data_IF_863923528788
#
_entry.id   IF_863923528788
#
_cell.length_a   1.000
_cell.length_b   1.000
_cell.length_c   1.000
_cell.angle_alpha   90.00
_cell.angle_beta   90.00
_cell.angle_gamma   90.00
#
_symmetry.space_group_name_H-M   'P 1'
#
loop_
_entity.id
_entity.type
_entity.pdbx_description
1 polymer ?
2 non-polymer ?
3 non-polymer ?
4 water ?
#
# COMPACT_ATOMS: atom_id res chain seq x y z
N UNK A 1 -15.89 -7.56 -6.52
CA UNK A 1 -15.25 -6.66 -5.52
C UNK A 1 -15.92 -5.30 -5.44
N UNK A 2 -16.26 -4.92 -4.22
CA UNK A 2 -16.75 -3.59 -3.95
C UNK A 2 -15.61 -2.64 -3.66
N UNK A 3 -15.94 -1.38 -3.37
CA UNK A 3 -14.94 -0.33 -3.15
C UNK A 3 -14.22 -0.35 -1.81
N UNK A 4 -14.82 -0.95 -0.80
CA UNK A 4 -14.39 -0.74 0.56
C UNK A 4 -13.34 -1.74 1.07
N UNK A 5 -12.21 -1.21 1.59
CA UNK A 5 -11.27 -2.00 2.35
C UNK A 5 -11.59 -1.78 3.84
N UNK A 6 -11.62 -2.86 4.61
CA UNK A 6 -11.77 -2.69 6.04
C UNK A 6 -10.83 -3.65 6.79
N UNK A 7 -10.95 -3.69 8.12
CA UNK A 7 -10.03 -4.48 8.92
C UNK A 7 -10.79 -5.28 9.99
N UNK A 8 -10.13 -6.28 10.57
CA UNK A 8 -10.71 -7.05 11.66
C UNK A 8 -9.91 -6.88 12.97
N UNK A 9 -10.52 -7.28 14.09
CA UNK A 9 -9.96 -7.03 15.41
C UNK A 9 -8.71 -7.85 15.75
N UNK A 10 -8.70 -9.13 15.38
CA UNK A 10 -7.63 -9.99 15.86
C UNK A 10 -7.19 -11.14 14.97
N UNK A 11 -6.95 -12.29 15.61
CA UNK A 11 -6.30 -13.44 14.96
C UNK A 11 -7.24 -14.33 14.17
N UNK A 12 -8.54 -14.27 14.48
CA UNK A 12 -9.55 -15.13 13.88
C UNK A 12 -10.73 -14.25 13.55
N UNK A 13 -11.59 -14.73 12.66
CA UNK A 13 -12.80 -14.04 12.30
C UNK A 13 -13.85 -14.22 13.41
N UNK A 14 -14.53 -13.14 13.76
CA UNK A 14 -15.68 -13.26 14.65
C UNK A 14 -16.92 -13.50 13.80
N UNK A 15 -18.06 -13.75 14.44
CA UNK A 15 -19.33 -13.92 13.72
C UNK A 15 -19.64 -12.68 12.92
N UNK A 16 -19.37 -11.52 13.52
CA UNK A 16 -19.63 -10.25 12.86
C UNK A 16 -18.71 -9.98 11.65
N UNK A 17 -17.44 -10.36 11.76
CA UNK A 17 -16.50 -10.26 10.66
C UNK A 17 -17.01 -11.05 9.45
N UNK A 18 -17.49 -12.26 9.71
CA UNK A 18 -18.03 -13.13 8.67
C UNK A 18 -19.21 -12.51 7.93
N UNK A 19 -20.16 -11.97 8.68
CA UNK A 19 -21.29 -11.28 8.07
C UNK A 19 -20.80 -10.08 7.25
N UNK A 20 -19.84 -9.33 7.79
CA UNK A 20 -19.24 -8.18 7.08
C UNK A 20 -18.54 -8.58 5.76
N UNK A 21 -17.72 -9.64 5.80
CA UNK A 21 -16.98 -10.02 4.62
C UNK A 21 -17.90 -10.50 3.49
N UNK A 22 -19.13 -10.86 3.85
CA UNK A 22 -20.09 -11.37 2.87
C UNK A 22 -20.71 -10.24 2.09
N UNK A 23 -20.54 -9.02 2.58
CA UNK A 23 -21.22 -7.92 1.94
C UNK A 23 -20.48 -7.48 0.68
N UNK A 24 -21.19 -7.37 -0.44
CA UNK A 24 -20.50 -7.12 -1.71
C UNK A 24 -19.89 -5.72 -1.84
N UNK A 25 -20.12 -4.84 -0.87
CA UNK A 25 -19.45 -3.53 -0.89
C UNK A 25 -18.00 -3.71 -0.45
N UNK A 26 -17.72 -4.81 0.24
CA UNK A 26 -16.35 -5.04 0.67
C UNK A 26 -15.59 -5.50 -0.57
N UNK A 27 -14.37 -4.98 -0.74
CA UNK A 27 -13.51 -5.34 -1.85
C UNK A 27 -12.17 -5.84 -1.34
N UNK A 28 -11.83 -5.50 -0.10
CA UNK A 28 -10.55 -5.90 0.46
C UNK A 28 -10.47 -5.84 1.98
N UNK A 29 -9.49 -6.55 2.54
CA UNK A 29 -9.22 -6.53 3.97
C UNK A 29 -7.79 -6.04 4.15
N UNK A 30 -7.59 -5.02 4.98
CA UNK A 30 -6.22 -4.60 5.28
C UNK A 30 -5.82 -5.18 6.62
N UNK A 31 -4.64 -5.81 6.65
CA UNK A 31 -4.20 -6.51 7.85
C UNK A 31 -3.16 -5.66 8.59
N UNK A 32 -3.09 -5.85 9.90
CA UNK A 32 -2.14 -5.14 10.76
C UNK A 32 -1.37 -6.16 11.64
N UNK A 33 -0.43 -5.67 12.44
CA UNK A 33 0.29 -6.52 13.39
C UNK A 33 -0.64 -7.30 14.30
N UNK A 34 -1.77 -6.69 14.63
CA UNK A 34 -2.72 -7.27 15.57
C UNK A 34 -3.46 -8.45 14.98
N UNK A 35 -3.39 -8.62 13.67
CA UNK A 35 -3.99 -9.78 13.04
C UNK A 35 -2.97 -10.90 12.84
N UNK A 36 -1.77 -10.71 13.38
CA UNK A 36 -0.71 -11.67 13.17
C UNK A 36 -0.11 -12.22 14.45
N UNK A 37 -0.33 -13.52 14.69
CA UNK A 37 0.37 -14.21 15.78
C UNK A 37 1.53 -15.06 15.27
N UNK A 38 1.28 -15.89 14.26
CA UNK A 38 2.31 -16.78 13.71
C UNK A 38 1.94 -17.21 12.28
N UNK A 39 2.89 -17.81 11.57
CA UNK A 39 2.68 -18.14 10.15
C UNK A 39 1.44 -18.96 9.88
N UNK A 40 1.25 -20.03 10.65
CA UNK A 40 0.13 -20.96 10.49
C UNK A 40 -1.23 -20.28 10.71
N UNK A 41 -1.33 -19.56 11.83
CA UNK A 41 -2.48 -18.72 12.17
C UNK A 41 -2.84 -17.72 11.06
N UNK A 42 -1.83 -17.12 10.45
CA UNK A 42 -2.05 -16.16 9.35
C UNK A 42 -2.65 -16.80 8.11
N UNK A 43 -2.13 -17.97 7.71
CA UNK A 43 -2.69 -18.74 6.58
C UNK A 43 -4.14 -19.08 6.88
N UNK A 44 -4.36 -19.52 8.11
CA UNK A 44 -5.69 -19.92 8.55
C UNK A 44 -6.65 -18.73 8.47
N UNK A 45 -6.18 -17.55 8.90
CA UNK A 45 -6.98 -16.32 8.85
C UNK A 45 -7.28 -15.88 7.42
N UNK A 46 -6.27 -15.89 6.57
CA UNK A 46 -6.51 -15.50 5.19
C UNK A 46 -7.47 -16.45 4.45
N UNK A 47 -7.36 -17.75 4.73
CA UNK A 47 -8.28 -18.74 4.17
C UNK A 47 -9.71 -18.51 4.68
N UNK A 48 -9.86 -18.21 5.97
CA UNK A 48 -11.17 -17.85 6.50
C UNK A 48 -11.73 -16.56 5.87
N UNK A 49 -10.90 -15.53 5.73
CA UNK A 49 -11.33 -14.32 5.01
C UNK A 49 -11.86 -14.67 3.60
N UNK A 50 -11.14 -15.52 2.88
CA UNK A 50 -11.55 -15.85 1.51
C UNK A 50 -12.79 -16.74 1.48
N UNK A 51 -12.93 -17.60 2.47
CA UNK A 51 -14.14 -18.40 2.58
C UNK A 51 -15.35 -17.54 2.92
N UNK A 52 -15.20 -16.66 3.90
CA UNK A 52 -16.32 -15.84 4.36
C UNK A 52 -16.87 -14.96 3.23
N UNK A 53 -15.97 -14.46 2.39
CA UNK A 53 -16.34 -13.61 1.27
C UNK A 53 -17.00 -14.43 0.16
N UNK A 54 -16.54 -15.67 -0.02
CA UNK A 54 -17.07 -16.56 -1.06
C UNK A 54 -17.09 -15.89 -2.44
N UNK A 55 -16.09 -15.05 -2.68
CA UNK A 55 -15.93 -14.40 -3.98
C UNK A 55 -14.50 -13.87 -3.98
N UNK A 56 -13.98 -13.49 -5.16
CA UNK A 56 -12.62 -12.99 -5.05
C UNK A 56 -12.61 -11.76 -4.13
N UNK A 57 -11.58 -11.66 -3.27
CA UNK A 57 -11.43 -10.52 -2.40
C UNK A 57 -9.94 -10.23 -2.19
N UNK A 58 -9.57 -8.97 -1.95
CA UNK A 58 -8.18 -8.61 -1.80
C UNK A 58 -7.74 -8.63 -0.36
N UNK A 59 -6.51 -9.06 -0.12
CA UNK A 59 -5.95 -9.00 1.22
C UNK A 59 -4.63 -8.24 1.14
N UNK A 60 -4.53 -7.15 1.88
CA UNK A 60 -3.38 -6.25 1.78
C UNK A 60 -2.80 -5.96 3.14
N UNK A 61 -1.58 -5.43 3.12
CA UNK A 61 -0.89 -5.13 4.36
C UNK A 61 0.19 -4.09 4.05
N UNK A 62 0.55 -3.27 5.02
CA UNK A 62 1.68 -2.35 4.85
C UNK A 62 2.95 -3.13 5.17
N UNK A 63 3.61 -3.69 4.16
CA UNK A 63 4.87 -4.42 4.38
C UNK A 63 5.96 -3.78 3.52
N UNK A 64 6.61 -2.74 4.04
CA UNK A 64 7.55 -1.94 3.26
C UNK A 64 8.98 -2.33 3.60
N UNK A 65 9.17 -2.84 4.81
CA UNK A 65 10.49 -3.05 5.37
C UNK A 65 10.78 -1.96 6.40
N UNK A 66 11.76 -2.18 7.26
CA UNK A 66 12.22 -1.15 8.19
C UNK A 66 11.20 -0.84 9.27
N UNK A 67 10.79 0.42 9.33
CA UNK A 67 9.83 0.83 10.36
C UNK A 67 8.40 0.31 10.10
N UNK A 68 8.13 -0.12 8.89
CA UNK A 68 6.82 -0.60 8.53
C UNK A 68 6.88 -2.01 7.98
N UNK A 69 6.81 -2.98 8.87
CA UNK A 69 6.67 -4.37 8.45
C UNK A 69 5.80 -5.05 9.49
N UNK A 70 4.52 -5.27 9.16
CA UNK A 70 3.55 -5.81 10.12
C UNK A 70 3.86 -7.22 10.57
N UNK A 71 4.41 -8.04 9.67
CA UNK A 71 4.66 -9.43 9.98
C UNK A 71 6.17 -9.62 10.00
N UNK A 72 6.74 -9.77 11.19
CA UNK A 72 8.19 -9.91 11.34
C UNK A 72 8.61 -11.29 11.82
N UNK A 73 8.08 -11.71 12.96
CA UNK A 73 8.38 -13.05 13.50
C UNK A 73 7.96 -14.16 12.55
N UNK A 74 8.92 -14.98 12.11
CA UNK A 74 8.61 -16.06 11.18
C UNK A 74 8.73 -15.63 9.73
N UNK A 75 9.13 -14.38 9.54
CA UNK A 75 9.36 -13.83 8.21
C UNK A 75 10.80 -13.39 8.11
N UNK A 76 11.30 -13.21 6.89
CA UNK A 76 12.58 -12.58 6.73
C UNK A 76 12.40 -11.10 7.02
N UNK A 77 13.29 -10.52 7.81
CA UNK A 77 13.27 -9.10 8.10
C UNK A 77 13.72 -8.31 6.86
N UNK A 78 12.94 -7.29 6.50
CA UNK A 78 13.23 -6.48 5.29
C UNK A 78 13.76 -5.13 5.80
N UNK A 79 14.87 -4.62 5.25
CA UNK A 79 15.44 -3.39 5.78
C UNK A 79 14.61 -2.16 5.44
N UNK A 80 14.85 -1.04 6.13
CA UNK A 80 14.30 0.24 5.70
C UNK A 80 14.59 0.51 4.22
N UNK A 81 13.60 0.97 3.47
CA UNK A 81 13.78 1.25 2.04
C UNK A 81 15.03 2.12 1.78
N UNK A 82 15.34 2.99 2.74
CA UNK A 82 16.53 3.84 2.65
C UNK A 82 17.86 3.09 2.44
N UNK A 83 17.99 1.93 3.07
CA UNK A 83 19.25 1.19 3.06
C UNK A 83 19.82 0.81 1.69
N UNK A 84 18.96 0.44 0.75
CA UNK A 84 19.44 -0.03 -0.54
C UNK A 84 20.47 0.91 -1.14
N UNK A 85 20.10 2.18 -1.32
CA UNK A 85 20.96 3.10 -2.05
C UNK A 85 22.27 3.36 -1.29
N UNK A 86 22.33 2.92 -0.03
CA UNK A 86 23.54 3.09 0.77
C UNK A 86 24.56 1.94 0.63
N UNK A 87 24.12 0.78 0.12
CA UNK A 87 25.01 -0.36 -0.20
C UNK A 87 25.74 -0.06 -1.50
N UNK A 88 26.77 -0.83 -1.82
CA UNK A 88 27.49 -0.62 -3.08
C UNK A 88 26.81 -1.26 -4.28
N UNK A 89 25.91 -2.20 -4.04
CA UNK A 89 25.04 -2.73 -5.10
C UNK A 89 23.56 -2.52 -4.75
N UNK A 90 23.13 -1.26 -4.75
CA UNK A 90 21.82 -0.86 -4.25
C UNK A 90 20.66 -1.31 -5.11
N UNK A 91 20.84 -1.26 -6.42
CA UNK A 91 19.80 -1.72 -7.32
C UNK A 91 19.61 -3.23 -7.16
N UNK A 92 20.71 -3.97 -7.15
CA UNK A 92 20.64 -5.42 -6.98
C UNK A 92 19.96 -5.82 -5.66
N UNK A 93 20.31 -5.13 -4.58
CA UNK A 93 19.76 -5.44 -3.27
C UNK A 93 18.29 -5.00 -3.12
N UNK A 94 17.93 -3.89 -3.76
CA UNK A 94 16.56 -3.36 -3.69
C UNK A 94 15.57 -4.27 -4.42
N UNK A 95 16.01 -4.90 -5.51
CA UNK A 95 15.18 -5.86 -6.25
C UNK A 95 15.03 -7.15 -5.40
N UNK A 96 16.09 -7.52 -4.68
CA UNK A 96 16.02 -8.66 -3.79
C UNK A 96 15.01 -8.41 -2.66
N UNK A 97 15.08 -7.22 -2.05
CA UNK A 97 14.16 -6.84 -0.99
C UNK A 97 12.72 -6.89 -1.47
N UNK A 98 12.46 -6.38 -2.66
CA UNK A 98 11.12 -6.34 -3.19
C UNK A 98 10.57 -7.71 -3.49
N UNK A 99 11.36 -8.53 -4.16
CA UNK A 99 10.95 -9.89 -4.50
C UNK A 99 10.72 -10.68 -3.23
N UNK A 100 11.56 -10.47 -2.23
CA UNK A 100 11.54 -11.31 -1.03
C UNK A 100 10.34 -10.95 -0.16
N UNK A 101 10.13 -9.66 0.01
CA UNK A 101 8.96 -9.17 0.71
C UNK A 101 7.69 -9.69 0.04
N UNK A 102 7.59 -9.52 -1.28
CA UNK A 102 6.40 -9.93 -2.01
C UNK A 102 6.21 -11.45 -1.96
N UNK A 103 7.32 -12.18 -2.10
CA UNK A 103 7.26 -13.66 -2.18
C UNK A 103 6.77 -14.25 -0.87
N UNK A 104 7.25 -13.71 0.25
CA UNK A 104 6.81 -14.25 1.53
C UNK A 104 5.33 -13.93 1.83
N UNK A 105 4.87 -12.74 1.41
CA UNK A 105 3.46 -12.40 1.60
C UNK A 105 2.62 -13.42 0.83
N UNK A 106 2.96 -13.62 -0.43
CA UNK A 106 2.26 -14.56 -1.30
C UNK A 106 2.23 -15.97 -0.72
N UNK A 107 3.36 -16.43 -0.20
CA UNK A 107 3.43 -17.74 0.43
C UNK A 107 2.41 -17.83 1.56
N UNK A 108 1.92 -16.68 2.03
CA UNK A 108 1.01 -16.69 3.17
C UNK A 108 -0.38 -16.20 2.77
N UNK A 109 -0.65 -16.28 1.48
CA UNK A 109 -1.98 -16.00 0.96
C UNK A 109 -2.34 -14.52 1.08
N UNK A 110 -1.35 -13.63 1.02
CA UNK A 110 -1.61 -12.19 0.96
C UNK A 110 -1.48 -11.69 -0.49
N UNK A 111 -2.48 -10.96 -0.98
CA UNK A 111 -2.44 -10.43 -2.34
C UNK A 111 -1.38 -9.35 -2.60
N UNK A 112 -1.27 -8.36 -1.71
CA UNK A 112 -0.37 -7.24 -1.96
C UNK A 112 0.13 -6.52 -0.70
N UNK A 113 1.28 -5.86 -0.85
CA UNK A 113 1.76 -4.93 0.15
C UNK A 113 1.55 -3.54 -0.43
N UNK A 114 1.15 -2.57 0.40
CA UNK A 114 1.00 -1.21 -0.07
C UNK A 114 2.38 -0.56 -0.15
N UNK A 115 3.00 -0.67 -1.32
CA UNK A 115 4.37 -0.23 -1.55
C UNK A 115 4.66 -0.27 -3.05
N UNK A 116 5.64 0.51 -3.52
CA UNK A 116 6.67 1.22 -2.73
C UNK A 116 6.35 2.65 -2.30
N UNK A 117 7.03 3.11 -1.24
CA UNK A 117 7.05 4.54 -0.96
C UNK A 117 7.85 5.28 -2.05
N UNK A 118 7.23 6.25 -2.70
CA UNK A 118 7.91 7.02 -3.76
C UNK A 118 8.17 8.46 -3.32
N UNK A 119 7.98 8.74 -2.03
CA UNK A 119 8.26 10.05 -1.47
C UNK A 119 9.76 10.32 -1.47
N UNK A 120 10.13 11.60 -1.53
CA UNK A 120 11.54 11.98 -1.66
C UNK A 120 11.97 12.72 -0.42
N UNK A 121 13.12 12.34 0.13
CA UNK A 121 13.68 13.01 1.31
C UNK A 121 13.38 12.28 2.59
N UNK A 122 14.11 12.60 3.65
CA UNK A 122 13.95 11.90 4.91
C UNK A 122 13.44 12.84 6.02
N UNK A 123 13.28 14.12 5.70
CA UNK A 123 12.98 15.13 6.73
C UNK A 123 11.55 15.09 7.32
N UNK A 124 10.63 14.35 6.71
CA UNK A 124 9.30 14.23 7.29
C UNK A 124 9.34 13.07 8.27
N UNK A 125 9.14 13.37 9.55
CA UNK A 125 9.33 12.39 10.62
C UNK A 125 8.60 11.06 10.34
N UNK A 126 7.42 11.13 9.74
CA UNK A 126 6.59 9.95 9.50
C UNK A 126 7.08 9.11 8.32
N UNK A 127 7.75 9.76 7.36
CA UNK A 127 8.37 9.04 6.24
C UNK A 127 9.77 8.61 6.66
N UNK A 128 10.69 9.56 6.81
CA UNK A 128 12.03 9.25 7.30
C UNK A 128 12.70 8.19 6.44
N UNK A 129 13.23 7.13 7.07
CA UNK A 129 13.93 6.13 6.28
C UNK A 129 13.03 5.16 5.50
N UNK A 130 11.74 5.49 5.38
CA UNK A 130 10.83 4.69 4.54
C UNK A 130 11.00 5.07 3.07
N UNK A 131 11.67 6.20 2.84
CA UNK A 131 11.95 6.67 1.50
C UNK A 131 13.23 6.04 0.93
N UNK A 132 13.22 5.78 -0.38
CA UNK A 132 14.34 5.13 -1.03
C UNK A 132 15.55 6.03 -1.21
N UNK A 133 15.33 7.33 -1.11
CA UNK A 133 16.36 8.31 -1.43
C UNK A 133 15.91 9.75 -1.21
N UNK A 134 16.84 10.67 -1.46
CA UNK A 134 16.66 12.10 -1.19
C UNK A 134 16.70 12.92 -2.43
N UNK A 135 16.79 12.29 -3.58
CA UNK A 135 16.77 13.00 -4.85
C UNK A 135 16.02 12.15 -5.88
N UNK A 136 15.58 12.79 -6.96
CA UNK A 136 14.79 12.10 -7.96
C UNK A 136 15.43 10.80 -8.51
N UNK A 137 16.73 10.83 -8.79
CA UNK A 137 17.35 9.68 -9.49
C UNK A 137 17.58 8.49 -8.56
N UNK A 138 17.92 8.77 -7.30
CA UNK A 138 18.12 7.70 -6.33
C UNK A 138 16.81 6.99 -6.00
N UNK A 139 15.73 7.77 -5.80
CA UNK A 139 14.41 7.21 -5.57
C UNK A 139 13.96 6.34 -6.75
N UNK A 140 13.96 6.92 -7.95
CA UNK A 140 13.54 6.19 -9.16
C UNK A 140 14.34 4.90 -9.36
N UNK A 141 15.66 5.06 -9.29
CA UNK A 141 16.58 3.96 -9.50
C UNK A 141 16.26 2.82 -8.53
N UNK A 142 16.11 3.14 -7.25
CA UNK A 142 15.93 2.09 -6.24
C UNK A 142 14.49 1.60 -5.99
N UNK A 143 13.50 2.48 -6.17
CA UNK A 143 12.10 2.06 -6.09
C UNK A 143 11.74 1.18 -7.30
N UNK A 144 12.27 1.51 -8.49
CA UNK A 144 12.07 0.68 -9.67
C UNK A 144 12.60 -0.73 -9.41
N UNK A 145 13.80 -0.81 -8.87
CA UNK A 145 14.33 -2.12 -8.51
C UNK A 145 13.37 -2.89 -7.59
N UNK A 146 13.03 -2.29 -6.46
CA UNK A 146 12.13 -2.91 -5.48
C UNK A 146 10.85 -3.39 -6.17
N UNK A 147 10.35 -2.56 -7.05
CA UNK A 147 9.07 -2.72 -7.69
C UNK A 147 9.14 -3.86 -8.73
N UNK A 148 10.26 -3.94 -9.46
CA UNK A 148 10.52 -5.08 -10.35
C UNK A 148 10.53 -6.44 -9.60
N UNK A 149 11.01 -6.43 -8.36
CA UNK A 149 11.02 -7.65 -7.56
C UNK A 149 9.61 -8.09 -7.19
N UNK A 150 8.76 -7.11 -6.87
CA UNK A 150 7.36 -7.39 -6.53
C UNK A 150 6.68 -8.03 -7.74
N UNK A 151 6.87 -7.41 -8.89
CA UNK A 151 6.25 -7.81 -10.14
C UNK A 151 6.69 -9.21 -10.56
N UNK A 152 7.96 -9.52 -10.33
CA UNK A 152 8.49 -10.83 -10.73
C UNK A 152 7.76 -11.99 -10.06
N UNK A 153 7.34 -11.83 -8.79
CA UNK A 153 6.53 -12.85 -8.15
C UNK A 153 5.01 -12.68 -8.34
N UNK A 154 4.59 -11.77 -9.21
CA UNK A 154 3.17 -11.63 -9.52
C UNK A 154 2.36 -10.79 -8.53
N UNK A 155 3.05 -9.88 -7.83
CA UNK A 155 2.38 -9.00 -6.88
C UNK A 155 2.16 -7.63 -7.49
N UNK A 156 0.92 -7.13 -7.41
CA UNK A 156 0.59 -5.77 -7.92
C UNK A 156 1.24 -4.71 -7.02
N UNK A 157 1.48 -3.54 -7.60
CA UNK A 157 2.25 -2.49 -6.96
C UNK A 157 1.42 -1.23 -6.67
N UNK A 158 1.72 -0.56 -5.56
CA UNK A 158 0.98 0.63 -5.15
C UNK A 158 1.98 1.74 -4.81
N UNK A 159 2.10 2.74 -5.66
CA UNK A 159 2.94 3.89 -5.32
C UNK A 159 2.27 4.77 -4.28
N UNK A 160 3.04 5.22 -3.29
CA UNK A 160 2.53 6.19 -2.31
C UNK A 160 3.65 7.14 -1.91
N UNK A 161 3.31 8.34 -1.44
CA UNK A 161 1.94 8.79 -1.20
C UNK A 161 1.71 10.00 -2.07
N UNK A 162 1.01 9.77 -3.17
CA UNK A 162 0.88 10.72 -4.25
C UNK A 162 0.25 12.04 -3.77
N UNK A 163 0.76 13.20 -4.21
CA UNK A 163 1.86 13.50 -5.15
C UNK A 163 3.22 13.64 -4.46
N UNK A 164 3.35 13.19 -3.23
CA UNK A 164 4.64 13.24 -2.57
C UNK A 164 4.53 13.85 -1.19
N UNK A 165 4.96 13.07 -0.20
CA UNK A 165 4.81 13.38 1.22
C UNK A 165 6.18 13.68 1.84
N UNK A 166 7.21 13.70 1.01
CA UNK A 166 8.58 13.83 1.50
C UNK A 166 8.99 15.13 2.15
N UNK A 167 8.32 16.24 1.82
CA UNK A 167 8.69 17.55 2.35
C UNK A 167 7.79 18.08 3.47
N UNK A 168 6.82 17.30 3.91
CA UNK A 168 5.94 17.75 5.00
C UNK A 168 6.73 18.01 6.31
N UNK A 169 6.87 19.28 6.70
CA UNK A 169 7.59 19.61 7.94
C UNK A 169 6.69 19.99 9.12
N UNK A 173 -0.44 21.89 12.63
CA UNK A 173 -1.23 21.85 13.86
C UNK A 173 -2.73 21.91 13.60
N UNK A 174 -3.17 21.35 12.47
CA UNK A 174 -4.59 21.21 12.16
C UNK A 174 -4.89 19.73 11.96
N UNK A 175 -6.17 19.37 11.79
CA UNK A 175 -6.54 17.98 11.50
C UNK A 175 -5.79 17.39 10.30
N UNK A 176 -4.97 18.20 9.63
CA UNK A 176 -4.33 17.78 8.38
C UNK A 176 -2.99 18.49 8.10
N UNK A 177 -1.96 17.71 7.71
CA UNK A 177 -0.63 18.24 7.40
C UNK A 177 -0.59 19.05 6.11
N UNK A 178 0.37 19.97 6.03
CA UNK A 178 0.49 20.92 4.93
C UNK A 178 1.88 20.89 4.32
N UNK A 179 1.93 21.11 3.01
CA UNK A 179 3.18 21.28 2.31
C UNK A 179 3.02 22.52 1.45
N UNK A 180 3.59 23.63 1.88
CA UNK A 180 3.35 24.93 1.23
C UNK A 180 4.28 25.34 0.09
N UNK A 181 5.13 24.44 -0.41
CA UNK A 181 6.09 24.87 -1.42
C UNK A 181 5.30 25.33 -2.63
N UNK A 182 5.79 26.31 -3.38
CA UNK A 182 5.03 26.77 -4.54
C UNK A 182 5.24 25.90 -5.76
N UNK A 183 6.22 25.00 -5.65
CA UNK A 183 6.34 23.94 -6.62
C UNK A 183 6.70 22.61 -5.94
N UNK A 184 6.11 21.53 -6.41
CA UNK A 184 6.51 20.21 -5.93
C UNK A 184 6.90 19.34 -7.11
N UNK A 185 7.41 19.97 -8.16
CA UNK A 185 7.72 19.30 -9.42
C UNK A 185 8.66 18.09 -9.31
N UNK A 186 9.72 18.22 -8.52
CA UNK A 186 10.63 17.11 -8.36
C UNK A 186 9.92 15.93 -7.70
N UNK A 187 9.20 16.19 -6.60
CA UNK A 187 8.46 15.13 -5.92
C UNK A 187 7.50 14.45 -6.87
N UNK A 188 6.81 15.26 -7.66
CA UNK A 188 5.78 14.74 -8.58
C UNK A 188 6.41 14.03 -9.79
N UNK A 189 7.62 14.45 -10.18
CA UNK A 189 8.35 13.86 -11.30
C UNK A 189 8.59 12.36 -11.08
N UNK A 190 8.87 11.99 -9.82
CA UNK A 190 9.05 10.59 -9.46
C UNK A 190 7.82 9.76 -9.81
N UNK A 191 6.66 10.23 -9.36
CA UNK A 191 5.38 9.59 -9.67
C UNK A 191 5.11 9.57 -11.16
N UNK A 192 5.40 10.69 -11.85
CA UNK A 192 5.22 10.75 -13.31
C UNK A 192 6.03 9.69 -14.08
N UNK A 193 7.31 9.56 -13.77
CA UNK A 193 8.15 8.53 -14.39
C UNK A 193 7.66 7.08 -14.16
N UNK A 194 7.20 6.77 -12.94
CA UNK A 194 6.74 5.42 -12.65
C UNK A 194 5.42 5.13 -13.37
N UNK A 195 4.54 6.13 -13.45
CA UNK A 195 3.29 5.99 -14.20
C UNK A 195 3.61 5.80 -15.68
N UNK A 196 4.43 6.69 -16.21
CA UNK A 196 4.79 6.64 -17.62
C UNK A 196 5.45 5.31 -17.97
N UNK A 197 6.14 4.70 -17.01
CA UNK A 197 6.79 3.40 -17.24
C UNK A 197 5.80 2.24 -17.14
N UNK A 198 4.54 2.55 -16.83
CA UNK A 198 3.51 1.53 -16.62
C UNK A 198 3.76 0.50 -15.52
N UNK A 199 4.47 0.88 -14.45
CA UNK A 199 4.84 -0.10 -13.42
C UNK A 199 4.01 -0.04 -12.13
N UNK A 200 3.03 0.84 -12.06
CA UNK A 200 2.23 0.95 -10.86
C UNK A 200 0.82 0.46 -11.15
N UNK A 201 0.42 -0.57 -10.43
CA UNK A 201 -0.95 -1.07 -10.59
C UNK A 201 -1.92 -0.20 -9.84
N UNK A 202 -1.45 0.49 -8.82
CA UNK A 202 -2.32 1.25 -7.97
C UNK A 202 -1.58 2.46 -7.40
N UNK A 203 -2.34 3.41 -6.88
CA UNK A 203 -1.77 4.62 -6.30
C UNK A 203 -2.50 4.97 -5.00
N UNK A 204 -1.72 5.26 -3.96
CA UNK A 204 -2.30 5.79 -2.75
C UNK A 204 -1.87 7.26 -2.56
N UNK A 205 -2.85 8.16 -2.39
CA UNK A 205 -2.56 9.59 -2.27
C UNK A 205 -2.22 10.01 -0.86
N UNK A 206 -1.58 11.15 -0.72
CA UNK A 206 -1.24 11.67 0.60
C UNK A 206 -2.40 12.45 1.24
N UNK A 207 -2.55 12.33 2.55
CA UNK A 207 -3.47 13.20 3.28
C UNK A 207 -2.76 14.52 3.66
N UNK A 208 -2.47 15.32 2.64
CA UNK A 208 -1.68 16.53 2.76
C UNK A 208 -2.27 17.55 1.81
N UNK A 209 -2.36 18.78 2.28
CA UNK A 209 -2.88 19.89 1.51
C UNK A 209 -1.69 20.60 0.87
N UNK A 210 -1.78 20.89 -0.42
CA UNK A 210 -0.78 21.68 -1.10
C UNK A 210 -1.42 23.01 -1.53
N UNK A 211 -1.38 24.02 -0.64
CA UNK A 211 -2.20 25.23 -0.76
C UNK A 211 -1.98 25.97 -2.07
N UNK A 212 -0.76 25.94 -2.56
CA UNK A 212 -0.50 26.53 -3.85
C UNK A 212 -1.41 25.94 -4.91
N UNK A 213 -1.83 24.68 -4.72
CA UNK A 213 -2.44 23.91 -5.82
C UNK A 213 -3.94 23.68 -5.65
N UNK A 214 -4.35 23.45 -4.41
CA UNK A 214 -5.71 23.05 -4.12
C UNK A 214 -5.95 23.10 -2.61
N UNK A 215 -7.19 23.40 -2.20
CA UNK A 215 -7.54 23.50 -0.78
C UNK A 215 -7.69 22.14 -0.10
N UNK A 216 -8.00 21.11 -0.88
CA UNK A 216 -8.28 19.77 -0.31
C UNK A 216 -7.02 18.94 -0.12
N UNK A 217 -6.95 18.17 0.97
CA UNK A 217 -5.87 17.17 1.05
C UNK A 217 -5.90 16.35 -0.23
N UNK A 218 -4.76 15.95 -0.77
CA UNK A 218 -4.76 15.23 -2.04
C UNK A 218 -5.64 13.99 -2.04
N UNK A 219 -5.72 13.28 -0.91
CA UNK A 219 -6.52 12.07 -0.82
C UNK A 219 -8.02 12.29 -1.04
N UNK A 220 -8.48 13.54 -1.00
CA UNK A 220 -9.90 13.86 -1.19
C UNK A 220 -10.10 14.98 -2.20
N UNK A 221 -9.13 15.13 -3.10
CA UNK A 221 -9.07 16.27 -4.00
C UNK A 221 -9.37 15.89 -5.45
N UNK A 222 -10.45 16.45 -5.99
CA UNK A 222 -10.78 16.30 -7.40
C UNK A 222 -9.64 16.78 -8.31
N UNK A 223 -8.98 17.87 -7.92
CA UNK A 223 -7.83 18.34 -8.67
C UNK A 223 -6.77 17.24 -8.73
N UNK A 224 -6.30 16.82 -7.55
CA UNK A 224 -5.18 15.88 -7.51
C UNK A 224 -5.52 14.52 -8.10
N UNK A 225 -6.71 14.02 -7.82
CA UNK A 225 -7.02 12.63 -8.17
C UNK A 225 -7.53 12.48 -9.58
N UNK A 226 -8.10 13.55 -10.11
CA UNK A 226 -8.68 13.50 -11.46
C UNK A 226 -7.94 14.39 -12.45
N UNK A 227 -7.93 15.69 -12.21
CA UNK A 227 -7.24 16.58 -13.14
C UNK A 227 -5.76 16.20 -13.31
N UNK A 228 -5.03 16.02 -12.21
CA UNK A 228 -3.61 15.67 -12.29
C UNK A 228 -3.41 14.17 -12.53
N UNK A 229 -3.81 13.34 -11.57
CA UNK A 229 -3.52 11.92 -11.64
C UNK A 229 -4.02 11.26 -12.93
N UNK A 230 -5.25 11.58 -13.35
CA UNK A 230 -5.82 10.98 -14.56
C UNK A 230 -5.50 11.79 -15.81
N UNK A 231 -5.84 13.09 -15.79
CA UNK A 231 -5.74 13.91 -17.00
C UNK A 231 -4.32 14.22 -17.44
N UNK A 232 -3.55 14.89 -16.58
CA UNK A 232 -2.18 15.26 -16.91
C UNK A 232 -1.18 14.10 -16.95
N UNK A 233 -1.32 13.12 -16.07
CA UNK A 233 -0.33 12.03 -15.98
C UNK A 233 -0.79 10.72 -16.63
N UNK A 234 -2.07 10.60 -16.94
CA UNK A 234 -2.58 9.39 -17.58
C UNK A 234 -2.53 8.10 -16.77
N UNK A 235 -2.57 8.18 -15.43
CA UNK A 235 -2.63 6.96 -14.65
C UNK A 235 -3.88 6.15 -15.01
N UNK A 236 -3.69 4.84 -15.20
CA UNK A 236 -4.74 3.93 -15.66
C UNK A 236 -5.16 2.94 -14.58
N UNK A 237 -4.48 2.96 -13.45
CA UNK A 237 -4.70 1.93 -12.44
C UNK A 237 -5.71 2.29 -11.39
N UNK A 238 -5.63 1.58 -10.26
CA UNK A 238 -6.55 1.78 -9.14
C UNK A 238 -6.08 2.91 -8.24
N UNK A 239 -6.98 3.86 -7.97
CA UNK A 239 -6.67 4.93 -7.01
C UNK A 239 -7.35 4.61 -5.70
N UNK A 240 -6.55 4.55 -4.64
CA UNK A 240 -7.10 4.37 -3.30
C UNK A 240 -7.40 5.73 -2.69
N UNK A 241 -8.24 5.73 -1.67
CA UNK A 241 -8.34 6.87 -0.77
C UNK A 241 -7.39 6.64 0.39
N UNK A 242 -7.33 7.63 1.26
CA UNK A 242 -6.66 7.52 2.53
C UNK A 242 -7.68 6.92 3.51
N UNK A 243 -7.24 6.68 4.74
CA UNK A 243 -8.13 6.16 5.77
C UNK A 243 -9.20 7.17 6.18
N UNK A 244 -10.45 6.89 5.81
CA UNK A 244 -11.57 7.82 5.97
C UNK A 244 -12.28 7.69 7.32
N UNK A 245 -11.75 6.87 8.21
CA UNK A 245 -12.41 6.69 9.49
C UNK A 245 -12.09 7.91 10.34
N UNK A 246 -10.92 8.50 10.06
CA UNK A 246 -10.42 9.68 10.78
C UNK A 246 -11.41 10.86 10.77
N UNK A 251 -15.83 18.45 8.37
CA UNK A 251 -15.76 19.02 7.04
C UNK A 251 -16.75 18.35 6.05
N UNK A 252 -16.43 17.13 5.60
CA UNK A 252 -17.26 16.48 4.58
C UNK A 252 -18.59 15.90 5.10
N UNK A 253 -18.64 15.56 6.39
CA UNK A 253 -19.81 14.89 6.98
C UNK A 253 -19.46 13.53 7.58
N UNK A 254 -20.46 12.69 7.77
CA UNK A 254 -20.24 11.36 8.31
C UNK A 254 -19.65 10.41 7.29
N UNK A 255 -19.43 9.16 7.70
CA UNK A 255 -18.75 8.12 6.92
C UNK A 255 -19.27 7.99 5.50
N UNK A 256 -20.58 7.93 5.32
CA UNK A 256 -21.18 7.79 3.99
C UNK A 256 -20.86 8.96 3.06
N UNK A 257 -20.92 10.18 3.59
CA UNK A 257 -20.63 11.37 2.80
C UNK A 257 -19.14 11.44 2.51
N UNK A 258 -18.34 11.10 3.51
CA UNK A 258 -16.90 11.07 3.33
C UNK A 258 -16.56 10.03 2.26
N UNK A 259 -17.18 8.86 2.33
CA UNK A 259 -16.93 7.82 1.34
C UNK A 259 -17.34 8.30 -0.04
N UNK A 260 -18.49 8.95 -0.10
CA UNK A 260 -19.01 9.50 -1.34
C UNK A 260 -18.11 10.59 -1.91
N UNK A 261 -17.59 11.49 -1.06
CA UNK A 261 -16.70 12.54 -1.55
C UNK A 261 -15.40 11.93 -2.09
N UNK A 262 -14.89 10.91 -1.39
CA UNK A 262 -13.69 10.21 -1.88
C UNK A 262 -13.93 9.56 -3.25
N UNK A 263 -15.06 8.89 -3.42
CA UNK A 263 -15.36 8.26 -4.70
C UNK A 263 -15.56 9.33 -5.78
N UNK A 264 -16.35 10.36 -5.46
CA UNK A 264 -16.57 11.46 -6.40
C UNK A 264 -15.25 12.14 -6.81
N UNK A 265 -14.36 12.31 -5.84
CA UNK A 265 -13.06 12.96 -6.04
C UNK A 265 -12.14 12.19 -6.99
N UNK A 266 -12.41 10.88 -7.14
CA UNK A 266 -11.70 10.05 -8.11
C UNK A 266 -11.05 8.77 -7.58
N UNK A 267 -11.37 8.38 -6.34
CA UNK A 267 -10.91 7.11 -5.80
C UNK A 267 -11.71 5.96 -6.37
N UNK A 268 -11.05 4.84 -6.67
CA UNK A 268 -11.79 3.65 -7.06
C UNK A 268 -12.17 2.85 -5.85
N UNK A 269 -11.31 2.90 -4.82
CA UNK A 269 -11.54 2.17 -3.57
C UNK A 269 -11.27 3.06 -2.37
N UNK A 270 -11.96 2.79 -1.27
CA UNK A 270 -11.85 3.61 -0.09
C UNK A 270 -11.47 2.73 1.10
N UNK A 271 -10.71 3.30 2.02
CA UNK A 271 -10.26 2.55 3.18
C UNK A 271 -10.93 3.11 4.41
N UNK A 272 -11.44 2.22 5.26
CA UNK A 272 -11.94 2.60 6.57
C UNK A 272 -11.33 1.66 7.61
N UNK A 273 -10.28 2.13 8.28
CA UNK A 273 -9.56 1.32 9.26
C UNK A 273 -9.89 1.74 10.68
N UNK A 274 -9.70 0.81 11.60
CA UNK A 274 -9.82 1.13 12.99
C UNK A 274 -11.10 1.83 13.38
N UNK A 275 -12.19 1.56 12.67
CA UNK A 275 -13.50 2.04 13.11
C UNK A 275 -14.65 1.20 12.55
N UNK A 276 -14.86 0.06 13.19
CA UNK A 276 -15.85 -0.91 12.74
C UNK A 276 -17.23 -0.28 12.55
N UNK A 277 -17.64 0.65 13.40
CA UNK A 277 -19.01 1.18 13.26
C UNK A 277 -19.17 2.16 12.11
N UNK A 278 -18.13 2.90 11.78
CA UNK A 278 -18.15 3.71 10.55
C UNK A 278 -18.24 2.83 9.28
N UNK A 279 -17.52 1.71 9.29
CA UNK A 279 -17.52 0.76 8.17
C UNK A 279 -18.91 0.12 8.00
N UNK A 280 -19.51 -0.28 9.11
CA UNK A 280 -20.84 -0.84 9.12
C UNK A 280 -21.87 0.17 8.64
N UNK A 281 -21.70 1.42 9.06
CA UNK A 281 -22.59 2.46 8.58
C UNK A 281 -22.49 2.65 7.06
N UNK A 282 -21.27 2.58 6.53
CA UNK A 282 -21.09 2.60 5.08
C UNK A 282 -21.66 1.35 4.41
N UNK A 283 -21.37 0.17 4.95
CA UNK A 283 -21.95 -1.04 4.36
C UNK A 283 -23.48 -0.93 4.32
N UNK A 284 -24.07 -0.38 5.40
CA UNK A 284 -25.52 -0.35 5.55
C UNK A 284 -26.21 0.61 4.60
N UNK A 285 -25.52 1.70 4.26
CA UNK A 285 -26.19 2.85 3.64
C UNK A 285 -25.70 3.27 2.26
N UNK A 286 -24.49 2.87 1.89
CA UNK A 286 -23.98 3.22 0.58
C UNK A 286 -24.56 2.32 -0.52
N UNK A 287 -25.05 2.91 -1.62
CA UNK A 287 -25.48 2.00 -2.67
C UNK A 287 -24.35 1.08 -3.16
N UNK A 288 -24.70 -0.15 -3.51
CA UNK A 288 -23.70 -1.11 -3.95
C UNK A 288 -23.11 -0.75 -5.32
N UNK A 289 -21.79 -0.66 -5.39
CA UNK A 289 -21.11 -0.49 -6.67
C UNK A 289 -20.02 -1.55 -6.81
N UNK A 290 -19.74 -1.92 -8.05
CA UNK A 290 -18.79 -2.96 -8.32
C UNK A 290 -17.50 -2.30 -8.78
N UNK A 291 -16.36 -2.90 -8.46
CA UNK A 291 -15.06 -2.38 -8.91
C UNK A 291 -14.28 -3.49 -9.63
N UNK A 292 -14.77 -3.91 -10.82
CA UNK A 292 -14.27 -5.12 -11.45
C UNK A 292 -12.79 -5.00 -11.79
N UNK A 293 -12.33 -3.76 -12.01
CA UNK A 293 -10.95 -3.55 -12.41
C UNK A 293 -9.99 -3.70 -11.22
N UNK A 294 -10.53 -3.78 -10.01
CA UNK A 294 -9.70 -4.12 -8.85
C UNK A 294 -9.25 -5.58 -8.86
N UNK A 295 -9.78 -6.39 -9.77
CA UNK A 295 -9.34 -7.77 -9.82
C UNK A 295 -7.93 -7.90 -10.38
N UNK A 296 -7.48 -6.85 -11.06
CA UNK A 296 -6.11 -6.81 -11.53
C UNK A 296 -5.10 -6.80 -10.37
N UNK A 297 -5.58 -6.52 -9.15
CA UNK A 297 -4.71 -6.49 -7.95
C UNK A 297 -4.52 -7.85 -7.26
N UNK A 298 -5.31 -8.85 -7.64
CA UNK A 298 -5.17 -10.18 -7.06
C UNK A 298 -3.80 -10.74 -7.42
N UNK A 299 -3.10 -11.37 -6.48
CA UNK A 299 -1.77 -11.90 -6.80
C UNK A 299 -1.88 -12.89 -7.97
N UNK A 300 -0.83 -12.97 -8.78
CA UNK A 300 -0.87 -13.77 -10.01
C UNK A 300 -0.17 -15.09 -9.86
N UNK A 301 0.42 -15.32 -8.69
CA UNK A 301 1.08 -16.58 -8.40
C UNK A 301 0.59 -17.21 -7.14
N UNK A 302 0.91 -18.49 -6.99
CA UNK A 302 0.50 -19.24 -5.83
C UNK A 302 1.55 -20.27 -5.42
N UNK A 303 1.98 -20.21 -4.17
CA UNK A 303 2.93 -21.19 -3.66
C UNK A 303 3.07 -21.11 -2.16
N UNK A 304 3.60 -22.18 -1.57
CA UNK A 304 3.78 -22.25 -0.14
C UNK A 304 5.18 -21.78 0.24
N UNK A 305 5.38 -21.56 1.53
CA UNK A 305 6.63 -21.04 2.05
C UNK A 305 7.77 -22.01 1.83
N UNK A 306 7.52 -23.29 2.08
CA UNK A 306 8.58 -24.27 1.96
C UNK A 306 8.95 -24.49 0.47
N UNK A 307 7.99 -24.41 -0.44
CA UNK A 307 8.34 -24.36 -1.86
C UNK A 307 9.25 -23.18 -2.19
N UNK A 308 8.94 -22.01 -1.62
CA UNK A 308 9.71 -20.78 -1.85
C UNK A 308 11.15 -20.91 -1.37
N UNK A 309 11.32 -21.45 -0.16
CA UNK A 309 12.64 -21.62 0.44
C UNK A 309 13.57 -22.57 -0.32
N UNK A 310 13.04 -23.24 -1.32
CA UNK A 310 13.86 -24.13 -2.14
C UNK A 310 14.54 -23.35 -3.24
N UNK A 311 14.11 -22.11 -3.45
CA UNK A 311 14.80 -21.28 -4.41
C UNK A 311 16.12 -20.72 -3.85
N UNK A 312 17.21 -20.88 -4.61
CA UNK A 312 18.45 -20.22 -4.28
C UNK A 312 18.19 -18.73 -4.18
N UNK A 313 17.24 -18.26 -4.98
CA UNK A 313 16.94 -16.85 -5.00
C UNK A 313 16.49 -16.42 -3.59
N UNK A 314 15.72 -17.29 -2.92
CA UNK A 314 15.23 -16.99 -1.56
C UNK A 314 16.35 -17.10 -0.56
N UNK A 315 17.12 -18.19 -0.63
CA UNK A 315 18.20 -18.43 0.34
C UNK A 315 19.12 -17.22 0.39
N UNK A 316 19.42 -16.68 -0.78
CA UNK A 316 20.31 -15.53 -0.95
C UNK A 316 19.69 -14.19 -0.54
N UNK A 317 18.50 -13.89 -1.04
CA UNK A 317 17.85 -12.62 -0.71
C UNK A 317 17.71 -12.52 0.81
N UNK A 318 17.31 -13.62 1.43
CA UNK A 318 17.10 -13.67 2.86
C UNK A 318 18.37 -13.39 3.63
N UNK A 319 19.47 -14.06 3.26
CA UNK A 319 20.74 -13.84 3.93
C UNK A 319 21.24 -12.42 3.64
N UNK A 320 21.01 -11.96 2.41
CA UNK A 320 21.44 -10.63 1.99
C UNK A 320 20.69 -9.49 2.67
N UNK A 321 19.40 -9.68 2.92
CA UNK A 321 18.64 -8.64 3.60
C UNK A 321 19.06 -8.52 5.06
N UNK A 322 19.29 -9.66 5.71
CA UNK A 322 19.77 -9.66 7.10
C UNK A 322 21.14 -8.99 7.20
N UNK A 323 22.03 -9.35 6.28
CA UNK A 323 23.34 -8.72 6.19
C UNK A 323 23.21 -7.19 6.04
N UNK A 324 22.34 -6.75 5.14
CA UNK A 324 22.16 -5.31 4.85
C UNK A 324 21.66 -4.52 6.06
N UNK A 325 20.72 -5.11 6.80
CA UNK A 325 20.22 -4.52 8.02
C UNK A 325 21.35 -4.36 9.03
N UNK A 326 22.17 -5.40 9.14
CA UNK A 326 23.29 -5.36 10.08
C UNK A 326 24.28 -4.26 9.68
N UNK A 327 24.49 -4.12 8.39
CA UNK A 327 25.49 -3.18 7.91
C UNK A 327 25.25 -1.73 8.37
N UNK A 328 24.01 -1.28 8.27
CA UNK A 328 23.69 0.12 8.53
C UNK A 328 22.91 0.42 9.81
N UNK A 329 22.72 -0.59 10.65
CA UNK A 329 21.93 -0.38 11.86
C UNK A 329 22.80 0.10 13.01
X LIG B 1 1.56 9.65 7.55
X LIG B 1 2.60 9.41 6.45
X LIG B 1 1.96 8.70 5.26
X LIG B 1 1.59 7.29 5.71
X LIG B 1 2.36 6.65 6.40
X LIG B 1 0.41 6.82 5.31
X LIG B 1 -0.02 5.48 5.67
X LIG B 1 -0.06 4.64 4.40
X LIG B 1 1.27 4.49 3.86
X LIG B 1 -0.71 3.28 4.73
X LIG B 1 -0.59 2.33 3.65
X LIG B 1 -2.19 3.47 5.09
X LIG B 1 -2.86 2.19 5.53
X LIG B 1 -2.56 1.67 6.62
X LIG B 1 -2.37 4.43 6.15
X LIG B 1 -1.36 5.47 6.38
X LIG B 1 -1.56 6.33 7.29
X LIG B 1 -2.64 6.33 7.95
X LIG B 1 -3.00 7.37 8.93
X LIG B 1 -2.18 8.23 9.22
X LIG B 1 -4.23 7.29 9.46
X LIG B 1 -4.77 8.19 10.40
X LIG B 1 -6.01 7.89 10.99
X LIG B 1 -6.59 8.77 11.91
X LIG B 1 -5.95 9.96 12.23
X LIG B 1 -4.71 10.27 11.64
X LIG B 1 -4.13 9.39 10.72
X LIG C 1 7.77 -17.70 -7.32
X LIG C 1 8.68 -16.87 -8.00
X LIG C 1 8.54 -18.91 -6.79
X LIG C 1 8.73 -19.81 -7.86
X LIG C 1 7.75 -19.60 -5.69
X LIG C 1 7.98 -20.99 -5.78
X LIG D 1 -12.67 -3.76 14.92
X LIG D 1 -13.53 -4.75 14.39
X LIG D 1 -12.12 -2.88 13.80
X LIG D 1 -11.10 -3.52 13.06
X LIG D 1 -11.65 -1.55 14.37
X LIG D 1 -12.61 -1.09 15.31
#
# INVERSE_FOLDING_TARGET
>A
MGPLWLDVAGYELSAEDRAILAHPTVGGVILFGRNYHDNQQLLALNKAIRQAAARPILIGVDQEGGRVQRFREGFSRIPPAQYYARAENGVELAEQGGWLMAAELIAHDVDLSFAPVLDMGFACKAIGNRAFGEDVQTVLKHSSAFLRGMKAVGMATTGKHFPGHGAVIADSHLETPYDERETIAQDMAIFRAQIEAGVLDAMMPAHVVYPHYDAQPASGSSYWLKQVLREELGFKGIVFSDDLSMEGAAVMGGPVERSHQALVAGCDMILICNKREAAVEVLDNLPIMEVPQAEALLKKQQFSYSELKRLERWQQASANMQRLIEQFSEHHHHHHHHHH
>B hetero
1 NP6 C2 C1 C3 C4 O1 N1 C5 C6 O2 C7 O3 C8 C9 O4 O5 C10 N2 O6 C11 O7 N3 C12 C13 C14 C15 C16 C17
>C hetero
1 GOL C1 O1 C2 O2 C3 O3
>D hetero
1 GOL C1 O1 C2 O2 C3 O3
#
